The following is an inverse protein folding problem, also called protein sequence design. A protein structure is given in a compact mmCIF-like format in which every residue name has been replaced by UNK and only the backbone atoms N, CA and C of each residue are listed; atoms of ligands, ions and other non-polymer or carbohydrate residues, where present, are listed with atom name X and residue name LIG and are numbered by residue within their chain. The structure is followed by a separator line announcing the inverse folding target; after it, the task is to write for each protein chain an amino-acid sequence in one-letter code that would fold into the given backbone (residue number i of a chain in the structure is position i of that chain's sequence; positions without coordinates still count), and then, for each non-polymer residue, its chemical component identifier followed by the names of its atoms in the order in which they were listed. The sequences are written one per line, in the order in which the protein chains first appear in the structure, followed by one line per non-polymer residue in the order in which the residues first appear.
data_IF_267512688133
#
_entry.id   IF_267512688133
#
_cell.length_a   1.000
_cell.length_b   1.000
_cell.length_c   1.000
_cell.angle_alpha   90.00
_cell.angle_beta   90.00
_cell.angle_gamma   90.00
#
_symmetry.space_group_name_H-M   'P 1'
#
loop_
_entity.id
_entity.type
_entity.pdbx_description
1 polymer ?
#
# COMPACT_ATOMS: atom_id res chain seq x y z
N UNK A 1 12.62 13.99 -11.56
CA UNK A 1 11.42 13.74 -11.92
C UNK A 1 10.37 13.13 -10.94
N UNK A 2 9.53 13.42 -10.60
CA UNK A 2 8.60 12.66 -9.85
C UNK A 2 7.81 11.65 -10.43
N UNK A 3 8.64 10.31 -9.86
CA UNK A 3 8.69 8.78 -10.05
C UNK A 3 7.71 8.62 -11.30
N UNK A 4 6.47 8.84 -11.35
CA UNK A 4 5.00 8.90 -11.71
C UNK A 4 5.29 9.83 -13.59
N UNK A 5 6.05 10.40 -13.83
CA UNK A 5 6.34 11.13 -14.73
C UNK A 5 7.29 10.65 -15.88
N UNK A 6 8.84 10.30 -15.26
CA UNK A 6 9.34 8.84 -15.81
C UNK A 6 8.22 7.47 -16.04
N UNK A 7 7.60 6.96 -15.55
CA UNK A 7 7.07 6.05 -15.46
C UNK A 7 6.24 6.18 -17.16
N UNK A 8 5.28 7.35 -17.01
CA UNK A 8 4.64 7.32 -17.94
C UNK A 8 5.11 7.73 -19.58
N UNK A 9 6.19 8.09 -19.22
CA UNK A 9 7.27 8.35 -20.92
C UNK A 9 7.62 6.67 -20.73
N UNK A 10 8.42 5.91 -20.19
CA UNK A 10 8.86 4.82 -20.53
C UNK A 10 7.94 3.60 -20.90
N UNK A 11 6.30 3.86 -20.33
CA UNK A 11 5.60 3.09 -21.63
C UNK A 11 5.36 3.57 -22.30
N UNK A 12 4.98 5.36 -22.35
CA UNK A 12 4.42 5.55 -23.82
C UNK A 12 5.62 5.22 -24.96
N UNK A 13 7.21 5.22 -24.41
CA UNK A 13 8.20 4.83 -25.49
C UNK A 13 8.48 3.51 -25.60
N UNK A 14 7.73 2.61 -25.37
CA UNK A 14 7.96 1.38 -24.93
C UNK A 14 9.32 0.60 -24.27
N UNK A 15 9.89 1.50 -23.52
CA UNK A 15 10.77 1.28 -22.60
C UNK A 15 10.53 1.17 -20.75
N UNK A 16 9.51 0.60 -20.41
CA UNK A 16 9.05 0.10 -19.14
C UNK A 16 9.93 -1.09 -19.38
N UNK A 17 9.81 -1.14 -17.31
CA UNK A 17 10.53 -2.31 -16.99
C UNK A 17 9.73 -3.86 -17.27
N UNK A 18 9.85 -4.63 -17.05
CA UNK A 18 9.02 -6.06 -17.14
C UNK A 18 8.72 -5.97 -15.41
N UNK A 19 9.28 -5.67 -14.79
CA UNK A 19 9.01 -5.86 -13.48
C UNK A 19 9.18 -4.42 -12.93
N UNK A 20 8.48 -3.79 -12.02
CA UNK A 20 8.39 -2.47 -11.06
C UNK A 20 7.56 -2.54 -10.04
N UNK A 21 8.28 -1.26 -9.13
CA UNK A 21 7.86 -1.06 -7.77
C UNK A 21 6.24 -0.12 -8.02
N UNK A 22 5.20 -0.10 -7.38
CA UNK A 22 4.67 1.05 -7.60
C UNK A 22 3.65 1.06 -5.54
N UNK A 23 3.01 2.38 -5.77
CA UNK A 23 2.65 2.38 -4.61
C UNK A 23 1.32 2.36 -4.66
N UNK A 24 0.74 1.06 -3.76
CA UNK A 24 -0.58 0.55 -4.29
C UNK A 24 -1.89 1.66 -4.63
N UNK A 25 -2.22 2.34 -4.00
CA UNK A 25 -3.18 3.67 -4.11
C UNK A 25 -2.97 4.31 -5.77
N UNK A 26 -1.72 4.10 -6.48
CA UNK A 26 -1.82 4.03 -8.15
C UNK A 26 -2.14 2.88 -8.79
N UNK A 27 -2.59 1.81 -8.08
CA UNK A 27 -2.32 0.69 -9.59
C UNK A 27 -3.63 0.74 -10.16
N UNK A 28 -5.00 1.28 -9.51
CA UNK A 28 -6.01 1.34 -10.35
C UNK A 28 -5.74 2.39 -11.49
N UNK A 29 -5.02 3.58 -11.42
CA UNK A 29 -4.55 4.31 -12.63
C UNK A 29 -3.86 3.88 -13.67
N UNK A 30 -2.68 2.94 -13.32
CA UNK A 30 -1.96 2.53 -14.20
C UNK A 30 -2.59 0.72 -15.03
N UNK A 31 -3.81 0.51 -14.20
CA UNK A 31 -4.23 -0.74 -14.61
C UNK A 31 -5.16 -0.15 -16.05
N UNK A 32 -6.19 1.00 -15.09
CA UNK A 32 -7.49 1.53 -16.71
C UNK A 32 -6.35 2.00 -17.53
N UNK A 33 -5.43 2.54 -17.39
CA UNK A 33 -4.20 2.97 -18.51
C UNK A 33 -3.81 1.85 -19.85
N UNK A 34 -3.94 0.62 -19.37
CA UNK A 34 -3.87 -0.65 -20.05
C UNK A 34 -1.65 -0.81 -19.87
N UNK A 35 -1.45 -0.12 -18.67
CA UNK A 35 -0.08 -0.11 -18.66
C UNK A 35 0.57 -1.30 -18.12
N UNK A 36 -0.54 -2.03 -17.16
CA UNK A 36 -0.44 -3.49 -16.39
C UNK A 36 -0.47 -4.71 -16.90
N UNK A 37 -0.02 -5.66 -17.01
CA UNK A 37 -0.66 -6.97 -17.56
C UNK A 37 -1.45 -7.55 -15.76
N UNK A 38 -2.72 -7.88 -16.28
CA UNK A 38 -3.47 -8.67 -14.62
C UNK A 38 -2.66 -10.25 -14.67
N UNK A 39 -1.99 -10.76 -13.84
CA UNK A 39 -1.69 -11.61 -13.12
C UNK A 39 -2.08 -12.97 -12.77
N UNK A 40 -3.25 -12.33 -12.11
CA UNK A 40 -4.36 -13.54 -11.21
C UNK A 40 -4.17 -14.63 -11.82
N UNK A 41 -3.90 -15.28 -12.90
CA UNK A 41 -4.32 -16.56 -13.99
C UNK A 41 -2.51 -17.32 -14.02
N UNK A 42 -1.75 -16.56 -13.16
CA UNK A 42 0.15 -17.25 -13.27
C UNK A 42 -0.53 -17.86 -11.80
N UNK A 43 -1.33 -17.83 -10.80
CA UNK A 43 -0.58 -17.81 -9.51
C UNK A 43 -1.71 -19.01 -9.06
N UNK A 44 -1.27 -19.71 -8.54
CA UNK A 44 -1.94 -20.46 -7.53
C UNK A 44 -2.57 -19.86 -6.26
N UNK A 45 -3.72 -20.48 -5.77
CA UNK A 45 -4.91 -19.58 -4.78
C UNK A 45 -4.14 -20.06 -3.62
N UNK A 46 -3.36 -21.02 -3.19
CA UNK A 46 -2.30 -21.25 -2.45
C UNK A 46 -1.22 -19.79 -2.15
N UNK A 47 -1.00 -19.83 -2.99
CA UNK A 47 0.60 -18.81 -2.91
C UNK A 47 -0.24 -17.55 -2.68
N UNK A 48 -1.66 -17.15 -3.27
CA UNK A 48 -1.80 -15.79 -3.17
C UNK A 48 -2.56 -15.24 -1.82
N UNK A 49 -3.18 -16.75 -0.84
CA UNK A 49 -3.49 -16.54 0.42
C UNK A 49 -2.44 -16.83 1.44
N UNK A 50 -1.29 -16.31 1.01
CA UNK A 50 -0.33 -16.23 1.99
C UNK A 50 0.06 -14.66 2.32
N UNK A 51 -0.69 -13.71 1.34
CA UNK A 51 -0.62 -12.53 1.22
C UNK A 51 -1.62 -12.19 2.39
N UNK A 52 -1.31 -10.59 3.19
CA UNK A 52 -2.40 -10.31 3.81
C UNK A 52 -3.40 -9.70 2.78
N UNK A 53 -4.40 -9.45 3.31
CA UNK A 53 -5.80 -9.40 2.50
C UNK A 53 -5.75 -8.05 1.77
N UNK A 54 -5.44 -7.05 2.78
CA UNK A 54 -5.08 -5.28 2.28
C UNK A 54 -4.23 -5.29 1.66
N UNK A 55 -3.60 -6.57 0.81
CA UNK A 55 -2.14 -6.12 0.14
C UNK A 55 -3.17 -6.56 -1.44
N UNK A 56 -3.69 -7.98 -1.28
CA UNK A 56 -4.07 -8.23 -2.31
C UNK A 56 -5.08 -7.67 -3.09
N UNK A 57 -6.25 -6.91 -1.66
CA UNK A 57 -7.58 -5.72 -2.42
C UNK A 57 -6.65 -4.90 -2.44
N UNK A 58 -5.65 -4.17 -2.46
CA UNK A 58 -5.30 -3.08 -3.06
C UNK A 58 -4.10 -3.03 -4.17
N UNK A 59 -4.13 -4.69 -4.43
CA UNK A 59 -3.65 -4.96 -5.68
C UNK A 59 -4.23 -5.07 -6.57
N UNK A 60 -5.61 -5.24 -6.54
CA UNK A 60 -6.97 -5.78 -7.23
C UNK A 60 -7.53 -4.78 -8.00
N UNK A 61 -7.93 -4.10 -9.40
CA UNK A 61 -8.66 -3.82 -9.85
C UNK A 61 -9.42 -4.28 -10.65
N UNK A 62 -10.80 -3.82 -10.71
CA UNK A 62 -11.98 -4.69 -11.63
C UNK A 62 -12.19 -6.22 -11.92
N UNK A 63 -11.66 -7.09 -10.35
CA UNK A 63 -11.94 -7.92 -9.88
C UNK A 63 -10.15 -8.67 -10.70
N UNK A 64 -9.36 -8.41 -10.81
CA UNK A 64 -8.40 -8.83 -11.56
C UNK A 64 -7.16 -7.94 -10.91
N UNK A 65 -6.07 -9.09 -10.36
CA UNK A 65 -4.87 -8.93 -9.63
C UNK A 65 -3.56 -8.06 -10.77
N UNK A 66 -2.93 -6.60 -10.04
CA UNK A 66 -2.08 -5.98 -10.96
C UNK A 66 -0.65 -5.76 -10.33
N UNK A 67 -1.00 -6.01 -9.15
CA UNK A 67 0.21 -5.69 -7.82
C UNK A 67 0.33 -6.46 -7.08
N UNK A 68 1.00 -6.74 -6.22
CA UNK A 68 1.39 -7.66 -4.84
C UNK A 68 2.56 -7.09 -4.11
N UNK A 69 2.14 -5.98 -3.17
CA UNK A 69 3.08 -5.24 -2.60
C UNK A 69 4.31 -6.19 -1.43
N UNK A 70 5.39 -5.70 -1.28
CA UNK A 70 5.75 -6.56 -0.49
C UNK A 70 5.86 -6.19 1.07
N UNK A 71 5.13 -5.00 1.35
CA UNK A 71 4.99 -4.57 2.50
C UNK A 71 3.58 -4.11 2.59
N UNK A 72 3.13 -3.47 3.71
CA UNK A 72 1.82 -2.91 4.15
C UNK A 72 2.04 -1.78 4.94
N UNK A 73 2.38 -0.60 4.97
CA UNK A 73 2.70 0.57 5.77
C UNK A 73 1.55 0.77 6.94
N UNK A 74 1.77 0.88 7.90
CA UNK A 74 0.50 1.24 9.03
C UNK A 74 0.96 2.40 9.55
N UNK A 75 -0.18 3.03 10.68
CA UNK A 75 0.09 4.35 11.15
C UNK A 75 0.41 4.29 13.03
N UNK A 76 1.67 4.11 13.06
CA UNK A 76 1.49 4.12 14.92
C UNK A 76 1.51 5.27 15.54
N UNK A 77 1.71 5.55 16.48
CA UNK A 77 1.25 6.74 17.94
C UNK A 77 2.73 6.14 18.65
N UNK A 78 3.74 6.87 18.29
CA UNK A 78 4.95 6.83 19.05
C UNK A 78 5.37 8.28 20.48
N UNK A 79 5.46 7.98 21.35
CA UNK A 79 5.68 8.34 22.62
C UNK A 79 6.15 7.99 23.40
N UNK A 80 6.94 9.20 24.35
CA UNK A 80 8.11 8.88 25.21
C UNK A 80 7.26 8.55 26.78
N UNK A 81 7.39 7.36 26.98
CA UNK A 81 7.00 6.94 28.15
C UNK A 81 7.29 7.53 29.40
N UNK A 82 8.59 7.66 29.59
CA UNK A 82 9.08 8.54 30.58
C UNK A 82 8.39 10.21 30.71
N UNK A 83 8.25 10.76 29.81
CA UNK A 83 8.15 12.16 29.77
C UNK A 83 6.92 12.06 30.00
N UNK A 84 5.68 11.10 29.63
CA UNK A 84 4.54 11.16 29.61
C UNK A 84 4.05 10.67 31.31
N UNK A 85 4.81 9.98 31.82
CA UNK A 85 4.61 9.17 33.38
C UNK A 85 5.02 10.75 33.96
N UNK A 86 6.14 11.74 33.94
CA UNK A 86 6.36 12.61 34.73
C UNK A 86 5.30 13.43 34.68
N UNK A 87 4.69 13.99 33.46
CA UNK A 87 3.58 14.55 33.08
C UNK A 87 2.71 14.27 33.38
N UNK A 88 1.89 13.48 33.88
CA UNK A 88 0.96 12.55 34.11
C UNK A 88 0.19 12.45 33.08
N UNK A 89 0.49 12.44 31.85
CA UNK A 89 -0.30 12.36 30.98
C UNK A 89 -0.89 10.84 30.64
N UNK A 90 -2.02 10.99 30.34
CA UNK A 90 -2.48 9.60 30.32
C UNK A 90 -2.36 8.81 28.74
N UNK A 91 -2.02 7.35 28.57
CA UNK A 91 -2.13 6.84 27.82
C UNK A 91 -3.36 6.06 27.40
N UNK A 92 -4.18 6.36 26.31
CA UNK A 92 -5.10 5.60 25.24
C UNK A 92 -4.78 4.13 25.21
N UNK A 93 -6.20 3.58 25.29
CA UNK A 93 -5.63 1.92 25.17
C UNK A 93 -6.86 0.91 23.70
N UNK A 94 -7.47 2.27 23.01
CA UNK A 94 -8.33 2.11 21.91
C UNK A 94 -8.67 3.55 21.30
N UNK A 95 -8.95 3.41 20.09
CA UNK A 95 -9.66 4.69 19.84
C UNK A 95 -10.58 5.50 20.02
N UNK A 96 -11.36 4.72 20.47
CA UNK A 96 -12.80 5.31 21.44
C UNK A 96 -12.23 5.58 23.08
N UNK A 97 -11.14 5.25 23.46
CA UNK A 97 -10.14 6.05 24.59
C UNK A 97 -9.37 7.53 24.23
N UNK A 98 -9.50 7.36 23.25
CA UNK A 98 -8.51 8.23 22.95
C UNK A 98 -8.15 9.99 23.38
N UNK A 99 -6.92 10.91 23.07
CA UNK A 99 -7.24 11.79 24.24
C UNK A 99 -7.96 13.14 22.95
N UNK A 100 -8.98 13.05 24.17
CA UNK A 100 -9.83 14.59 23.65
C UNK A 100 -9.18 15.98 23.76
N UNK A 101 -9.74 16.93 23.58
CA UNK A 101 -9.42 18.33 23.22
C UNK A 101 -10.56 19.22 24.43
N UNK A 102 -10.36 18.90 25.64
CA UNK A 102 -11.16 18.88 26.81
C UNK A 102 -11.66 20.79 26.09
#
# INVERSE_FOLDING_TARGET
APLRDSLLQSFTSGNAPDILSLDGPDVPYWAYMNSLLPFDGYMDSSFLSSFLSPIVTQGTYQGKLYHLGYTESTLCILYNKELFHSLGIRIPTSAEDAWSWG
#
